data_IF_593465362689
#
_entry.id   IF_593465362689
#
_cell.length_a   1.000
_cell.length_b   1.000
_cell.length_c   1.000
_cell.angle_alpha   90.00
_cell.angle_beta   90.00
_cell.angle_gamma   90.00
#
_symmetry.space_group_name_H-M   'P 1'
#
loop_
_entity.id
_entity.type
_entity.pdbx_description
1 polymer ?
#
# COMPACT_ATOMS: atom_id res chain seq x y z
N UNK A 1 20.85 -26.76 -21.89
CA UNK A 1 20.95 -27.66 -21.96
C UNK A 1 20.48 -28.45 -20.92
N UNK A 2 19.09 -28.76 -20.25
CA UNK A 2 18.75 -29.51 -18.75
C UNK A 2 19.09 -30.56 -18.87
N UNK A 3 19.98 -31.68 -17.29
CA UNK A 3 20.36 -32.17 -17.03
C UNK A 3 19.35 -33.06 -16.85
N UNK A 4 19.61 -34.67 -17.58
CA UNK A 4 18.55 -35.16 -16.79
C UNK A 4 18.10 -35.79 -15.66
N UNK A 5 19.01 -35.91 -14.39
CA UNK A 5 19.03 -35.78 -13.08
C UNK A 5 18.71 -35.04 -11.82
N UNK A 6 18.95 -33.61 -12.74
CA UNK A 6 19.34 -32.70 -11.65
C UNK A 6 18.48 -32.02 -11.97
N UNK A 7 17.61 -31.83 -12.92
CA UNK A 7 16.99 -30.41 -13.27
C UNK A 7 15.80 -31.08 -12.94
N UNK A 8 14.86 -30.61 -12.81
CA UNK A 8 12.61 -30.81 -12.43
C UNK A 8 12.30 -30.18 -14.00
N UNK A 9 12.59 -31.34 -15.09
CA UNK A 9 12.52 -31.15 -16.62
C UNK A 9 11.03 -31.97 -16.27
N UNK A 10 10.60 -33.26 -16.04
CA UNK A 10 9.57 -33.91 -15.95
C UNK A 10 8.81 -34.30 -14.42
N UNK A 11 7.82 -34.30 -14.23
CA UNK A 11 6.68 -34.41 -12.77
C UNK A 11 7.33 -33.42 -11.30
N UNK A 12 6.75 -33.38 -10.53
CA UNK A 12 7.14 -32.54 -9.32
C UNK A 12 8.22 -32.79 -8.74
N UNK A 13 9.19 -33.98 -8.82
CA UNK A 13 10.92 -33.92 -7.94
C UNK A 13 11.85 -34.35 -9.14
N UNK A 14 12.96 -33.82 -8.62
CA UNK A 14 14.36 -34.06 -9.36
C UNK A 14 14.23 -35.88 -9.39
N UNK A 15 14.70 -36.36 -10.58
CA UNK A 15 15.42 -37.35 -10.50
C UNK A 15 15.82 -38.56 -9.92
N UNK A 16 17.22 -37.79 -9.55
CA UNK A 16 18.37 -38.42 -8.89
C UNK A 16 17.26 -38.27 -7.22
N UNK A 17 16.39 -37.86 -6.56
CA UNK A 17 15.93 -38.15 -5.32
C UNK A 17 14.80 -38.94 -6.02
N UNK A 18 13.82 -39.61 -6.53
CA UNK A 18 13.04 -39.91 -7.05
C UNK A 18 13.59 -41.53 -6.61
N UNK A 19 14.76 -41.17 -7.85
CA UNK A 19 14.97 -42.80 -8.41
C UNK A 19 16.56 -42.72 -7.88
N UNK A 20 16.57 -43.01 -6.70
CA UNK A 20 18.30 -43.30 -6.22
C UNK A 20 19.10 -43.79 -6.45
N UNK A 21 18.39 -45.20 -6.98
CA UNK A 21 19.78 -46.50 -7.21
C UNK A 21 20.09 -46.18 -8.53
N UNK A 22 18.81 -46.28 -9.70
CA UNK A 22 18.93 -46.04 -11.02
C UNK A 22 19.64 -44.63 -10.95
N UNK A 23 19.56 -43.53 -10.31
CA UNK A 23 20.72 -42.84 -9.87
C UNK A 23 22.44 -43.00 -9.63
N UNK A 24 22.33 -43.74 -8.61
CA UNK A 24 23.56 -44.56 -8.51
C UNK A 24 24.47 -45.22 -9.26
N UNK A 25 23.50 -45.80 -10.29
CA UNK A 25 24.21 -46.88 -11.76
C UNK A 25 24.78 -45.73 -12.57
N UNK A 26 24.34 -44.70 -12.71
CA UNK A 26 24.56 -43.62 -13.98
C UNK A 26 25.97 -43.45 -14.24
N UNK A 27 26.46 -43.36 -15.26
CA UNK A 27 27.97 -43.28 -15.71
C UNK A 27 28.38 -41.61 -14.89
N UNK A 28 27.41 -41.32 -16.09
CA UNK A 28 27.03 -39.82 -16.32
C UNK A 28 26.35 -39.40 -15.92
N UNK A 29 26.54 -38.37 -14.43
CA UNK A 29 25.54 -37.80 -13.74
C UNK A 29 24.76 -36.36 -14.08
N UNK A 30 25.57 -36.05 -14.80
CA UNK A 30 25.31 -34.52 -15.89
C UNK A 30 24.75 -34.92 -17.11
N UNK A 31 24.55 -36.13 -17.74
CA UNK A 31 23.91 -36.53 -18.68
C UNK A 31 22.69 -35.52 -19.08
N UNK A 32 22.11 -34.90 -20.57
CA UNK A 32 21.48 -34.26 -20.64
C UNK A 32 20.48 -34.33 -21.04
N UNK A 33 19.28 -34.33 -20.88
CA UNK A 33 17.81 -34.57 -21.66
C UNK A 33 17.61 -35.52 -22.57
N UNK A 34 18.40 -34.64 -23.69
CA UNK A 34 18.30 -34.94 -24.90
C UNK A 34 19.34 -36.23 -25.40
N UNK A 35 20.51 -35.88 -25.09
CA UNK A 35 21.82 -37.36 -24.83
C UNK A 35 20.99 -38.50 -24.29
N UNK A 36 20.05 -38.74 -23.08
CA UNK A 36 20.17 -39.58 -22.86
C UNK A 36 18.69 -40.16 -22.79
N UNK A 37 17.92 -39.31 -23.74
CA UNK A 37 16.39 -39.79 -24.44
C UNK A 37 16.61 -40.50 -26.21
N UNK A 38 18.19 -39.84 -26.79
CA UNK A 38 18.41 -40.55 -27.99
C UNK A 38 18.94 -42.12 -28.04
N UNK A 39 18.85 -42.79 -27.17
CA UNK A 39 19.54 -43.67 -26.94
C UNK A 39 18.51 -44.75 -26.05
N UNK A 40 18.80 -45.95 -25.55
CA UNK A 40 18.35 -46.61 -24.56
C UNK A 40 18.70 -46.16 -23.30
N UNK A 41 17.67 -45.83 -22.17
CA UNK A 41 17.94 -45.25 -21.18
C UNK A 41 18.90 -46.16 -20.59
N UNK A 42 19.05 -47.55 -20.56
CA UNK A 42 20.27 -48.35 -19.89
C UNK A 42 21.62 -48.21 -20.13
N UNK A 43 21.87 -47.14 -21.60
CA UNK A 43 22.74 -47.19 -22.49
C UNK A 43 24.08 -47.01 -21.67
N UNK A 44 23.89 -45.84 -21.04
CA UNK A 44 24.77 -44.95 -20.08
C UNK A 44 24.86 -45.50 -18.82
N UNK A 45 24.25 -46.57 -18.09
CA UNK A 45 24.64 -47.35 -16.85
C UNK A 45 25.24 -48.22 -17.12
N UNK A 46 26.33 -47.70 -15.51
CA UNK A 46 27.76 -48.78 -15.18
C UNK A 46 27.86 -50.30 -15.66
N UNK A 47 26.41 -50.62 -16.03
CA UNK A 47 25.85 -51.90 -15.56
C UNK A 47 24.18 -52.28 -15.71
N UNK A 48 23.55 -53.36 -16.23
CA UNK A 48 22.40 -53.14 -16.24
C UNK A 48 21.54 -53.24 -14.80
N UNK A 49 20.43 -53.07 -15.17
CA UNK A 49 19.19 -52.88 -13.90
C UNK A 49 19.01 -54.53 -13.37
N UNK A 50 19.34 -54.58 -12.20
CA UNK A 50 18.86 -56.04 -10.96
C UNK A 50 17.89 -55.91 -10.72
N UNK A 51 17.05 -56.99 -10.48
CA UNK A 51 15.91 -57.33 -9.50
C UNK A 51 15.75 -56.71 -8.37
N UNK A 52 14.96 -56.30 -7.58
CA UNK A 52 13.96 -55.84 -6.80
C UNK A 52 13.95 -54.27 -6.95
N UNK A 53 14.31 -53.58 -5.93
CA UNK A 53 14.01 -51.84 -6.22
C UNK A 53 14.65 -51.29 -7.28
N UNK A 54 16.00 -51.84 -7.78
CA UNK A 54 16.35 -51.17 -8.84
C UNK A 54 15.45 -51.86 -9.82
N UNK A 55 14.82 -52.70 -10.66
CA UNK A 55 14.08 -52.98 -11.54
C UNK A 55 12.70 -52.07 -11.56
N UNK A 56 11.90 -52.00 -10.34
CA UNK A 56 10.97 -51.15 -9.90
C UNK A 56 10.75 -49.82 -9.88
N UNK A 57 11.97 -49.44 -9.51
CA UNK A 57 12.55 -47.19 -10.41
C UNK A 57 12.46 -47.36 -11.60
N UNK A 58 13.20 -48.53 -12.28
CA UNK A 58 13.29 -48.76 -13.70
C UNK A 58 12.10 -48.66 -14.54
N UNK A 59 10.94 -49.42 -14.27
CA UNK A 59 9.72 -49.45 -14.50
C UNK A 59 9.01 -48.26 -14.32
N UNK A 60 8.77 -47.64 -13.07
CA UNK A 60 8.46 -46.11 -13.38
C UNK A 60 8.94 -45.14 -13.80
N UNK A 61 10.32 -45.16 -14.02
CA UNK A 61 10.98 -43.97 -14.78
C UNK A 61 10.58 -44.17 -16.03
N UNK A 62 10.39 -45.50 -16.62
CA UNK A 62 10.16 -46.00 -17.96
C UNK A 62 8.96 -45.15 -18.32
N UNK A 63 8.05 -45.52 -17.56
CA UNK A 63 6.30 -45.19 -17.50
C UNK A 63 6.27 -43.40 -17.90
N UNK A 64 6.94 -42.94 -16.88
CA UNK A 64 6.71 -41.48 -16.70
C UNK A 64 7.90 -40.55 -17.95
N UNK A 65 8.92 -41.39 -18.68
CA UNK A 65 9.48 -40.95 -19.82
C UNK A 65 9.00 -41.65 -21.04
N UNK A 66 8.05 -42.26 -21.21
CA UNK A 66 7.32 -42.98 -22.17
C UNK A 66 6.70 -41.95 -23.08
N UNK A 67 5.63 -40.82 -22.21
CA UNK A 67 4.85 -39.77 -22.88
C UNK A 67 5.70 -38.53 -23.33
N UNK A 68 6.95 -38.63 -23.01
CA UNK A 68 7.77 -37.32 -23.03
C UNK A 68 8.38 -37.08 -24.91
N UNK A 69 8.12 -36.12 -25.70
CA UNK A 69 8.28 -36.07 -27.01
C UNK A 69 9.12 -34.50 -26.81
N UNK A 70 10.43 -34.78 -27.04
CA UNK A 70 11.42 -33.89 -27.16
C UNK A 70 11.01 -32.75 -28.70
N UNK A 71 11.30 -31.83 -28.31
CA UNK A 71 11.15 -30.73 -29.88
C UNK A 71 12.57 -30.50 -30.11
N UNK A 72 13.04 -30.28 -31.79
CA UNK A 72 14.22 -29.48 -31.88
C UNK A 72 14.48 -28.20 -31.61
N UNK A 73 13.74 -27.49 -30.74
CA UNK A 73 13.25 -25.76 -30.34
C UNK A 73 14.61 -26.30 -28.94
N UNK A 74 15.30 -24.43 -28.54
CA UNK A 74 16.13 -24.17 -27.82
C UNK A 74 14.90 -24.49 -26.35
N UNK A 75 15.70 -25.05 -25.33
CA UNK A 75 15.25 -24.82 -24.02
C UNK A 75 14.55 -23.58 -23.65
N UNK A 76 13.43 -23.38 -22.85
CA UNK A 76 12.56 -22.40 -22.60
C UNK A 76 12.38 -22.73 -21.32
N UNK A 77 12.36 -21.38 -20.54
CA UNK A 77 11.61 -21.46 -19.38
C UNK A 77 9.74 -20.97 -19.37
N UNK A 78 9.01 -22.38 -18.84
CA UNK A 78 7.85 -22.54 -18.23
C UNK A 78 7.30 -21.68 -17.09
N UNK A 79 6.91 -20.73 -16.94
CA UNK A 79 6.03 -20.54 -15.78
C UNK A 79 4.39 -20.39 -16.00
N UNK A 80 4.04 -21.59 -15.75
CA UNK A 80 2.63 -21.60 -15.62
C UNK A 80 1.58 -21.39 -14.53
N UNK A 81 1.29 -20.62 -14.26
CA UNK A 81 0.26 -19.77 -13.39
C UNK A 81 -1.02 -19.90 -13.55
N UNK A 82 -1.64 -20.07 -14.82
CA UNK A 82 -2.81 -19.50 -15.39
C UNK A 82 -3.10 -20.27 -16.70
N UNK A 83 -2.01 -21.24 -16.83
CA UNK A 83 -2.50 -22.61 -18.03
C UNK A 83 -1.68 -22.33 -19.42
N UNK A 84 -1.21 -20.90 -19.56
CA UNK A 84 -0.60 -20.68 -20.52
C UNK A 84 0.69 -20.64 -20.72
N UNK A 85 1.50 -21.36 -19.54
CA UNK A 85 3.05 -21.53 -19.49
C UNK A 85 3.90 -20.26 -19.77
N UNK A 86 3.39 -19.38 -19.56
CA UNK A 86 4.30 -18.00 -20.24
C UNK A 86 4.23 -17.11 -18.74
N UNK A 87 5.62 -16.64 -18.29
CA UNK A 87 5.60 -15.77 -17.35
C UNK A 87 4.57 -14.00 -17.31
N UNK A 88 3.92 -13.89 -16.71
CA UNK A 88 2.65 -13.23 -16.71
C UNK A 88 3.13 -11.89 -15.27
N UNK A 89 3.69 -10.89 -15.57
CA UNK A 89 3.48 -10.21 -14.24
C UNK A 89 2.14 -9.77 -13.51
N UNK A 90 1.03 -9.70 -14.18
CA UNK A 90 -0.28 -9.76 -13.56
C UNK A 90 -0.10 -10.97 -13.26
N UNK A 91 -0.12 -12.43 -13.58
CA UNK A 91 -0.65 -13.11 -12.40
C UNK A 91 0.17 -13.48 -11.29
N UNK A 92 1.66 -13.39 -11.47
CA UNK A 92 2.17 -13.24 -10.09
C UNK A 92 1.82 -11.96 -9.29
N UNK A 93 1.59 -10.48 -9.79
CA UNK A 93 1.03 -9.87 -8.94
C UNK A 93 -0.27 -10.55 -8.22
N UNK A 94 -1.44 -10.61 -9.00
CA UNK A 94 -2.60 -11.51 -8.22
C UNK A 94 -2.14 -12.40 -7.18
N UNK A 95 -1.28 -13.28 -7.41
CA UNK A 95 -0.57 -14.46 -6.51
C UNK A 95 -0.51 -13.40 -5.29
N UNK A 96 0.51 -12.78 -5.27
CA UNK A 96 1.00 -11.66 -4.44
C UNK A 96 -0.08 -11.21 -3.35
N UNK A 97 -1.02 -10.89 -4.22
CA UNK A 97 -2.06 -9.54 -3.74
C UNK A 97 -3.08 -10.72 -2.91
N UNK A 98 -3.43 -11.41 -3.43
CA UNK A 98 -4.14 -13.07 -2.37
C UNK A 98 -3.60 -13.48 -1.45
N UNK A 99 -2.33 -13.44 -1.56
CA UNK A 99 -1.73 -14.30 0.07
C UNK A 99 -1.07 -13.37 0.89
N UNK A 100 -1.08 -12.02 0.24
CA UNK A 100 -0.53 -11.09 1.19
C UNK A 100 -1.56 -9.56 1.70
N UNK A 101 -2.21 -9.42 0.11
CA UNK A 101 -3.14 -8.30 1.21
C UNK A 101 -4.86 -9.19 2.01
N UNK A 102 -4.86 -8.52 2.70
CA UNK A 102 -6.45 -9.38 3.54
C UNK A 102 -7.72 -8.33 2.51
N UNK A 103 -7.84 -9.24 1.78
CA UNK A 103 -8.83 -8.39 1.15
C UNK A 103 -10.63 -7.92 2.31
N UNK A 104 -9.75 -6.71 2.43
CA UNK A 104 -10.75 -6.01 3.41
C UNK A 104 -11.97 -5.26 2.20
N UNK A 105 -13.21 -5.77 2.32
CA UNK A 105 -13.99 -6.03 1.10
C UNK A 105 -14.34 -4.26 1.84
N UNK A 106 -13.43 -3.57 1.87
CA UNK A 106 -14.13 -1.82 2.36
C UNK A 106 -13.08 -1.02 1.48
N UNK A 107 -13.13 -0.71 -0.05
CA UNK A 107 -12.79 -0.01 -0.56
C UNK A 107 -12.38 0.78 0.02
N UNK A 108 -11.01 1.54 -0.44
CA UNK A 108 -10.26 2.43 0.26
C UNK A 108 -10.71 4.20 -0.23
N UNK A 109 -10.91 4.68 1.25
CA UNK A 109 -12.22 6.28 0.68
C UNK A 109 -10.87 7.55 0.34
N UNK A 110 -10.99 7.69 -1.26
CA UNK A 110 -10.38 8.47 -1.40
C UNK A 110 -11.04 9.82 -1.85
N UNK A 111 -10.96 11.18 -1.34
CA UNK A 111 -11.59 12.62 -1.37
C UNK A 111 -10.49 13.08 -2.70
N UNK A 112 -11.21 13.10 -3.67
CA UNK A 112 -10.61 14.52 -4.93
C UNK A 112 -10.34 15.41 -4.80
N UNK A 113 -10.75 16.16 -4.00
CA UNK A 113 -10.03 17.40 -3.41
C UNK A 113 -9.46 17.79 -2.85
N UNK A 114 -8.66 16.39 -2.06
CA UNK A 114 -7.56 16.56 -1.31
C UNK A 114 -6.45 16.58 -2.13
N UNK A 115 -4.99 16.66 -1.93
CA UNK A 115 -3.84 16.09 -2.29
C UNK A 115 -3.42 14.58 -1.68
N UNK A 116 -3.16 14.01 -2.61
CA UNK A 116 -2.76 12.31 -2.69
C UNK A 116 -1.95 12.12 -1.32
N UNK A 117 -1.48 13.22 -0.39
CA UNK A 117 -0.53 12.76 0.47
C UNK A 117 -1.68 12.91 1.46
N UNK A 118 -2.38 13.48 1.36
CA UNK A 118 -3.66 13.93 2.28
C UNK A 118 -4.31 12.54 2.53
N UNK A 119 -5.12 12.15 1.40
CA UNK A 119 -5.56 10.83 0.98
C UNK A 119 -4.86 9.74 1.60
N UNK A 120 -3.28 9.76 1.93
CA UNK A 120 -3.09 8.34 1.80
C UNK A 120 -2.36 8.28 3.60
N UNK A 121 -2.26 9.90 3.85
CA UNK A 121 -2.58 9.75 5.82
C UNK A 121 -3.47 9.41 5.51
N UNK A 122 -4.80 9.76 5.82
CA UNK A 122 -5.92 9.64 6.42
C UNK A 122 -6.63 7.87 5.71
N UNK A 123 -5.65 7.35 4.51
CA UNK A 123 -6.09 5.72 4.85
C UNK A 123 -4.82 5.21 5.73
N UNK A 124 -3.73 5.80 6.26
CA UNK A 124 -3.39 5.31 7.38
C UNK A 124 -4.33 5.37 8.89
N UNK A 125 -4.64 6.80 8.74
CA UNK A 125 -5.94 6.68 10.04
C UNK A 125 -6.64 5.50 9.93
N UNK A 126 -7.09 5.26 8.59
CA UNK A 126 -8.31 4.18 8.95
C UNK A 126 -7.56 2.85 8.91
N UNK A 127 -6.28 2.57 8.95
CA UNK A 127 -5.44 1.09 9.45
C UNK A 127 -4.66 1.17 10.61
N UNK A 128 -5.11 2.33 11.66
CA UNK A 128 -4.56 2.79 12.77
C UNK A 128 -2.99 2.56 12.54
N UNK A 129 -2.44 3.07 11.35
CA UNK A 129 -0.90 3.00 11.35
C UNK A 129 -0.03 4.21 11.36
N UNK A 130 -0.88 4.95 11.96
CA UNK A 130 0.20 6.47 12.37
C UNK A 130 1.30 6.14 13.05
N UNK A 131 2.27 6.95 12.67
CA UNK A 131 3.28 7.28 13.27
C UNK A 131 3.20 7.69 14.82
N UNK A 132 2.43 6.92 15.83
CA UNK A 132 2.48 7.79 17.31
C UNK A 132 2.92 7.40 18.07
N UNK A 133 3.52 7.92 18.88
CA UNK A 133 4.19 7.17 20.31
C UNK A 133 3.74 6.05 20.61
N UNK A 134 2.74 5.86 20.90
CA UNK A 134 2.16 4.19 21.08
C UNK A 134 3.01 2.86 20.01
N UNK A 135 2.42 3.55 18.78
CA UNK A 135 2.92 2.85 17.38
C UNK A 135 4.40 2.63 17.58
N UNK A 136 5.09 3.69 17.97
CA UNK A 136 6.74 3.68 18.07
C UNK A 136 6.71 2.93 18.74
N UNK A 137 6.39 2.79 20.39
CA UNK A 137 6.66 1.82 21.39
C UNK A 137 6.53 0.38 20.63
N UNK A 138 5.72 0.03 20.34
CA UNK A 138 5.22 -1.05 19.56
C UNK A 138 5.56 -1.43 19.01
N UNK A 139 6.47 -0.86 17.70
CA UNK A 139 8.00 -1.39 16.81
C UNK A 139 9.40 -1.32 17.56
N UNK A 140 8.92 -1.58 19.00
CA UNK A 140 10.70 -1.41 19.72
C UNK A 140 11.27 0.04 19.05
N UNK A 141 10.90 0.54 18.91
CA UNK A 141 11.32 2.28 19.09
C UNK A 141 11.99 2.99 20.15
N UNK A 142 12.89 3.33 20.92
CA UNK A 142 12.80 4.09 22.28
C UNK A 142 11.85 5.48 21.76
N UNK A 143 11.22 5.55 22.90
CA UNK A 143 9.96 6.85 23.11
C UNK A 143 10.33 7.39 24.49
N UNK A 144 10.82 8.26 24.81
CA UNK A 144 10.80 8.29 26.34
C UNK A 144 9.67 8.63 26.99
N UNK A 145 8.28 8.44 26.57
CA UNK A 145 7.08 8.50 27.04
C UNK A 145 6.27 7.90 26.10
N UNK A 146 4.77 7.41 26.39
CA UNK A 146 4.18 6.94 25.56
C UNK A 146 2.68 7.65 25.59
N UNK A 147 3.10 8.79 26.60
CA UNK A 147 1.71 9.78 27.16
C UNK A 147 1.65 10.58 25.95
N UNK A 148 0.44 11.04 25.58
CA UNK A 148 0.05 12.44 24.52
C UNK A 148 0.98 13.65 25.23
N UNK A 149 1.36 14.38 24.38
CA UNK A 149 2.53 15.44 24.47
C UNK A 149 1.58 16.63 24.78
N UNK A 150 0.27 16.66 24.59
CA UNK A 150 -0.86 17.72 24.96
C UNK A 150 -1.34 17.28 25.94
N UNK A 151 -2.68 16.76 26.02
CA UNK A 151 -2.81 16.32 27.24
C UNK A 151 -2.30 15.43 28.81
N UNK A 152 -0.57 15.28 28.62
CA UNK A 152 -0.16 14.25 29.41
C UNK A 152 -1.02 13.12 30.25
N UNK A 153 -2.09 13.07 29.68
CA UNK A 153 -3.32 11.50 30.75
C UNK A 153 -3.78 10.50 30.06
N UNK A 154 -3.28 10.77 28.82
CA UNK A 154 -3.23 9.41 27.77
C UNK A 154 -2.44 8.70 27.33
N UNK A 155 -2.24 7.40 26.58
CA UNK A 155 -1.07 6.84 25.54
C UNK A 155 -1.91 7.69 24.48
N UNK A 156 -0.46 8.20 23.76
CA UNK A 156 -0.83 8.66 22.16
C UNK A 156 -1.23 7.81 21.09
N UNK A 157 -1.89 7.09 21.06
CA UNK A 157 -2.67 6.29 19.56
C UNK A 157 -3.32 7.09 18.74
N UNK A 158 -3.51 6.49 17.75
CA UNK A 158 -4.24 6.99 16.71
C UNK A 158 -5.63 7.67 17.10
N UNK A 159 -6.47 6.90 17.89
CA UNK A 159 -7.47 7.18 18.84
C UNK A 159 -7.87 8.16 19.17
N UNK A 160 -6.99 8.36 20.38
CA UNK A 160 -6.50 9.54 21.25
C UNK A 160 -6.05 10.81 20.57
N UNK A 161 -5.07 10.72 19.40
CA UNK A 161 -4.45 12.04 18.89
C UNK A 161 -5.40 12.58 18.05
N UNK A 162 -6.48 12.16 17.62
CA UNK A 162 -7.38 12.39 16.22
C UNK A 162 -8.84 12.69 16.94
N UNK A 163 -9.49 11.87 18.03
CA UNK A 163 -10.62 11.98 18.50
C UNK A 163 -10.58 11.94 19.52
N UNK A 164 -9.72 11.75 20.87
CA UNK A 164 -10.13 11.33 21.90
C UNK A 164 -9.59 12.80 23.07
N UNK A 165 -8.22 13.08 22.37
CA UNK A 165 -7.34 14.38 23.19
C UNK A 165 -8.42 15.36 23.00
N UNK A 166 -8.42 16.37 24.43
CA UNK A 166 -9.17 17.08 24.59
C UNK A 166 -8.68 18.48 23.08
N UNK A 167 -7.27 18.59 23.11
CA UNK A 167 -7.33 19.20 21.32
C UNK A 167 -8.31 18.67 20.47
N UNK A 168 -8.55 17.36 20.38
CA UNK A 168 -8.75 16.86 18.86
C UNK A 168 -10.28 16.79 19.48
N UNK A 169 -10.92 16.77 20.44
CA UNK A 169 -12.09 17.24 20.77
C UNK A 169 -12.58 19.10 20.20
N UNK A 170 -11.90 19.39 20.69
CA UNK A 170 -12.06 20.98 20.68
C UNK A 170 -11.99 21.02 19.05
N UNK A 171 -11.25 20.49 18.27
CA UNK A 171 -10.85 21.15 16.90
C UNK A 171 -12.67 20.53 15.95
N UNK A 172 -12.73 19.11 16.24
CA UNK A 172 -13.49 18.45 15.81
C UNK A 172 -14.89 18.88 16.22
N UNK A 173 -15.28 19.28 17.41
CA UNK A 173 -16.46 20.54 17.91
C UNK A 173 -16.57 21.56 16.86
N UNK A 174 -15.40 22.46 16.99
CA UNK A 174 -15.54 24.09 16.22
C UNK A 174 -15.73 23.43 14.19
N UNK A 175 -15.02 21.87 13.96
CA UNK A 175 -15.68 21.89 12.65
C UNK A 175 -17.07 21.38 12.32
N UNK A 176 -17.25 20.72 13.09
CA UNK A 176 -18.79 20.31 12.88
C UNK A 176 -19.81 21.26 13.08
N UNK A 177 -19.63 22.50 14.20
CA UNK A 177 -20.12 23.49 14.74
C UNK A 177 -20.59 23.94 13.24
N UNK A 178 -19.61 24.43 12.79
CA UNK A 178 -19.90 25.43 11.36
C UNK A 178 -20.11 24.67 10.20
N UNK A 179 -20.60 23.83 10.42
CA UNK A 179 -21.46 22.79 9.17
C UNK A 179 -22.82 22.34 9.75
N UNK A 180 -23.20 23.23 10.94
CA UNK A 180 -24.63 23.07 11.69
C UNK A 180 -25.03 21.47 12.35
N UNK A 181 -23.58 20.46 12.12
CA UNK A 181 -23.43 19.25 12.95
C UNK A 181 -22.89 19.01 14.51
N UNK A 182 -23.54 18.34 15.06
CA UNK A 182 -22.97 17.40 16.12
C UNK A 182 -21.86 16.34 16.10
N UNK A 183 -20.90 16.21 16.73
CA UNK A 183 -20.06 14.85 16.79
C UNK A 183 -19.18 15.25 17.99
N UNK A 184 -19.18 13.95 18.13
CA UNK A 184 -18.16 13.42 19.43
C UNK A 184 -17.60 11.74 18.93
N UNK A 185 -17.03 11.75 18.08
CA UNK A 185 -16.24 10.28 17.64
C UNK A 185 -15.32 10.11 18.52
N UNK A 186 -14.97 9.10 19.26
CA UNK A 186 -13.94 8.50 20.39
C UNK A 186 -12.68 7.69 19.22
N UNK A 187 -13.01 7.38 17.95
CA UNK A 187 -12.38 6.20 17.24
C UNK A 187 -12.90 6.64 15.72
N UNK A 188 -11.81 6.24 14.72
CA UNK A 188 -12.07 6.51 13.35
C UNK A 188 -13.42 5.37 12.60
N UNK A 189 -13.59 4.40 13.35
CA UNK A 189 -15.29 3.79 12.94
C UNK A 189 -16.28 4.45 13.52
N UNK A 190 -16.09 4.68 14.57
CA UNK A 190 -17.37 5.82 15.03
C UNK A 190 -17.69 7.04 14.41
N UNK A 191 -16.34 7.66 13.97
CA UNK A 191 -16.52 8.77 12.91
C UNK A 191 -17.37 8.33 11.91
N UNK A 192 -16.55 7.47 10.88
CA UNK A 192 -17.20 6.83 9.71
C UNK A 192 -18.64 6.33 9.99
N UNK A 193 -18.88 5.93 11.01
CA UNK A 193 -20.64 5.96 10.97
C UNK A 193 -21.05 6.86 11.56
N UNK A 194 -20.77 7.61 12.24
CA UNK A 194 -21.77 8.75 12.06
C UNK A 194 -21.30 10.12 10.88
N UNK A 195 -20.57 9.58 10.03
CA UNK A 195 -20.34 10.20 8.50
C UNK A 195 -21.24 9.46 7.87
N UNK A 196 -21.42 8.51 7.61
CA UNK A 196 -22.31 8.02 6.96
C UNK A 196 -23.66 7.93 7.22
N UNK A 197 -24.19 8.10 8.79
CA UNK A 197 -25.69 9.12 8.77
C UNK A 197 -25.65 10.10 8.36
N UNK A 198 -24.43 11.60 8.58
CA UNK A 198 -24.99 12.55 7.72
C UNK A 198 -25.52 12.53 6.48
N UNK A 199 -27.32 13.47 6.72
CA UNK A 199 -27.72 13.47 5.32
C UNK A 199 -27.31 14.84 4.89
N UNK A 200 -26.41 15.47 3.99
CA UNK A 200 -25.97 16.43 3.36
C UNK A 200 -26.00 15.83 2.07
N UNK A 201 -25.91 17.04 1.06
CA UNK A 201 -25.93 16.67 -0.68
C UNK A 201 -24.27 15.97 -0.80
N UNK A 202 -24.43 15.00 -1.67
CA UNK A 202 -23.39 14.34 -1.96
C UNK A 202 -21.84 14.80 -2.03
N UNK A 203 -21.54 16.05 -3.03
CA UNK A 203 -20.53 17.17 -3.29
C UNK A 203 -20.07 17.45 -2.09
N UNK A 204 -21.14 18.37 -0.94
CA UNK A 204 -20.87 18.70 -0.07
C UNK A 204 -20.19 17.60 1.32
N UNK A 205 -21.05 16.48 0.98
CA UNK A 205 -19.92 15.16 1.65
C UNK A 205 -19.09 14.92 1.56
N UNK A 206 -18.19 15.01 0.32
CA UNK A 206 -17.35 14.77 -0.49
C UNK A 206 -16.05 16.12 0.20
N UNK A 207 -16.83 16.98 0.34
CA UNK A 207 -16.02 18.50 0.54
C UNK A 207 -15.67 18.06 1.95
N UNK A 208 -17.07 17.60 3.10
CA UNK A 208 -16.55 17.84 4.20
C UNK A 208 -15.79 17.07 5.01
N UNK A 209 -15.56 15.77 4.17
CA UNK A 209 -14.87 14.11 4.49
C UNK A 209 -13.33 14.66 4.09
N UNK A 210 -13.35 15.72 3.11
CA UNK A 210 -11.71 16.37 3.03
C UNK A 210 -11.09 17.41 4.01
N UNK A 211 -12.36 17.85 4.32
CA UNK A 211 -12.33 18.73 5.72
C UNK A 211 -11.45 18.05 6.96
N UNK A 212 -12.06 17.28 6.99
CA UNK A 212 -11.87 16.54 8.23
C UNK A 212 -10.53 15.79 8.56
N UNK A 213 -10.27 15.12 6.96
CA UNK A 213 -8.83 14.83 6.76
C UNK A 213 -7.62 15.69 6.94
N UNK A 214 -8.07 16.93 6.64
CA UNK A 214 -6.92 17.68 6.30
C UNK A 214 -7.28 18.23 8.26
N UNK A 215 -8.37 18.25 9.00
CA UNK A 215 -8.16 18.52 10.46
C UNK A 215 -7.21 17.59 11.20
N UNK A 216 -7.34 16.08 10.78
CA UNK A 216 -6.49 15.27 11.05
C UNK A 216 -5.29 15.38 10.72
N UNK A 217 -4.80 15.92 9.37
CA UNK A 217 -3.39 16.31 9.42
C UNK A 217 -2.77 16.83 10.21
N UNK A 218 -3.73 18.33 10.31
CA UNK A 218 -2.78 19.57 10.88
C UNK A 218 -2.53 19.22 12.39
N UNK A 219 -3.99 18.30 13.31
CA UNK A 219 -3.55 17.95 14.72
C UNK A 219 -2.05 16.72 14.68
N UNK A 220 -2.02 16.02 13.78
CA UNK A 220 -0.76 15.23 13.64
C UNK A 220 0.14 15.93 13.66
N UNK A 221 0.19 17.02 12.80
CA UNK A 221 1.98 18.02 12.57
C UNK A 221 2.02 18.73 13.84
N UNK A 222 0.80 19.41 14.42
CA UNK A 222 1.59 20.16 15.41
C UNK A 222 1.55 19.47 16.46
N UNK A 223 1.24 17.88 16.37
CA UNK A 223 1.95 16.76 17.69
C UNK A 223 2.91 16.86 17.26
N UNK A 224 3.76 16.35 16.35
CA UNK A 224 4.83 16.38 15.79
C UNK A 224 5.95 17.34 15.89
N UNK A 225 5.10 18.70 15.71
CA UNK A 225 5.79 19.62 16.13
C UNK A 225 6.37 19.99 17.73
N UNK A 226 5.28 19.86 18.26
CA UNK A 226 5.83 19.54 19.70
C UNK A 226 6.81 18.88 20.34
N UNK A 227 7.22 17.61 19.52
CA UNK A 227 8.35 17.27 19.79
C UNK A 227 9.83 17.29 18.93
N UNK A 228 9.74 17.95 17.88
CA UNK A 228 10.72 18.18 16.46
C UNK A 228 11.45 19.66 16.60
N UNK A 229 10.51 20.58 17.15
CA UNK A 229 10.59 22.21 17.03
C UNK A 229 10.92 22.45 18.84
N UNK A 230 11.69 23.67 19.09
CA UNK A 230 11.92 24.20 19.82
C UNK A 230 11.16 25.12 20.14
N UNK A 231 10.71 25.87 19.11
CA UNK A 231 9.41 26.92 19.22
C UNK A 231 7.97 26.23 19.35
N UNK A 232 7.05 25.91 20.51
CA UNK A 232 5.95 24.81 20.44
C UNK A 232 5.07 25.77 19.56
N UNK A 233 4.38 25.19 18.71
CA UNK A 233 3.03 26.08 18.01
C UNK A 233 2.36 26.34 19.02
N UNK A 234 1.40 27.68 18.61
CA UNK A 234 0.34 27.99 19.36
C UNK A 234 -0.90 27.61 18.93
N UNK A 235 -1.60 27.06 19.87
CA UNK A 235 -3.09 25.91 19.93
C UNK A 235 -3.83 27.23 18.81
N UNK A 236 -4.06 28.70 18.73
CA UNK A 236 -4.88 29.27 18.68
C UNK A 236 -4.81 29.10 16.92
N UNK A 237 -3.80 29.04 16.12
CA UNK A 237 -3.68 28.80 15.19
C UNK A 237 -3.81 27.66 14.04
N UNK A 238 -4.17 26.88 14.85
CA UNK A 238 -4.53 25.32 14.32
C UNK A 238 -5.63 25.22 13.51
N UNK A 239 -6.78 26.27 14.01
CA UNK A 239 -8.04 26.30 13.33
C UNK A 239 -7.88 27.11 11.98
N UNK A 240 -7.34 28.12 12.22
CA UNK A 240 -6.83 29.17 10.79
C UNK A 240 -5.58 28.16 10.26
N UNK A 241 -4.96 27.44 10.03
CA UNK A 241 -4.20 26.19 9.18
C UNK A 241 -5.13 25.85 9.07
N UNK A 242 -5.85 24.65 9.74
CA UNK A 242 -6.90 23.91 8.77
C UNK A 242 -8.10 24.73 7.76
N UNK A 243 -8.30 25.94 8.30
CA UNK A 243 -9.43 26.33 7.11
C UNK A 243 -8.59 26.89 6.07
N UNK A 244 -6.89 27.60 6.21
CA UNK A 244 -6.28 27.82 5.11
C UNK A 244 -5.96 26.70 4.16
N UNK A 245 -6.03 25.50 4.96
CA UNK A 245 -5.05 24.19 3.91
C UNK A 245 -6.60 23.62 3.62
N UNK A 246 -7.44 23.80 3.84
CA UNK A 246 -8.76 23.57 3.67
C UNK A 246 -9.34 23.81 2.38
N UNK A 247 -9.09 25.37 2.71
CA UNK A 247 -9.41 26.58 1.54
C UNK A 247 -8.69 26.05 -0.07
N UNK A 248 -7.13 26.28 0.79
CA UNK A 248 -6.16 25.74 -0.51
C UNK A 248 -6.59 24.83 -1.19
N UNK A 249 -6.98 23.75 -1.09
CA UNK A 249 -6.39 22.18 -1.30
C UNK A 249 -7.69 21.91 -1.89
N UNK A 250 -8.88 22.41 -1.25
CA UNK A 250 -10.18 21.42 -1.96
C UNK A 250 -10.66 22.56 -3.07
N UNK A 251 -10.26 23.97 -2.74
CA UNK A 251 -10.47 24.74 -4.34
C UNK A 251 -10.17 24.71 -5.63
N UNK A 252 -8.42 24.31 -5.34
CA UNK A 252 -7.38 24.55 -5.97
C UNK A 252 -7.59 23.28 -7.00
N UNK A 253 -8.49 22.32 -6.25
CA UNK A 253 -8.53 20.94 -7.36
C UNK A 253 -10.18 20.53 -7.41
N UNK A 254 -11.20 21.35 -6.96
CA UNK A 254 -12.41 21.16 -7.12
C UNK A 254 -13.34 21.89 -8.13
N UNK A 255 -13.42 21.42 -8.97
CA UNK A 255 -14.41 21.80 -10.28
C UNK A 255 -15.55 22.56 -9.85
N UNK A 256 -15.60 24.19 -9.73
CA UNK A 256 -16.28 25.14 -10.14
C UNK A 256 -17.41 25.35 -9.68
N UNK A 257 -18.16 24.62 -8.61
CA UNK A 257 -19.34 24.97 -7.80
C UNK A 257 -19.37 24.32 -6.37
N UNK A 258 -18.01 23.92 -5.60
CA UNK A 258 -18.27 23.23 -4.46
C UNK A 258 -17.61 24.50 -3.64
N UNK A 259 -16.96 25.34 -4.52
CA UNK A 259 -16.34 26.93 -4.08
C UNK A 259 -16.91 27.70 -2.93
N UNK A 260 -18.27 28.25 -3.52
CA UNK A 260 -18.98 29.15 -2.60
C UNK A 260 -19.57 28.41 -1.70
N UNK A 261 -20.12 27.07 -1.43
CA UNK A 261 -20.21 27.00 0.09
C UNK A 261 -18.72 26.76 1.08
N UNK A 262 -17.92 26.19 0.35
CA UNK A 262 -16.40 26.56 1.38
C UNK A 262 -15.67 27.93 1.60
N UNK A 263 -16.30 29.15 0.52
CA UNK A 263 -16.10 30.89 0.39
C UNK A 263 -17.03 30.80 2.01
N UNK A 264 -18.24 30.55 1.85
CA UNK A 264 -19.56 30.52 2.98
C UNK A 264 -18.62 30.23 4.51
N UNK A 265 -18.39 28.73 4.45
CA UNK A 265 -17.42 28.49 5.18
C UNK A 265 -16.53 29.01 6.20
N UNK A 266 -15.26 29.64 5.26
CA UNK A 266 -14.12 30.29 5.55
C UNK A 266 -14.33 31.66 5.95
N UNK A 267 -15.21 32.36 5.02
CA UNK A 267 -16.03 33.73 4.69
C UNK A 267 -16.41 33.79 6.96
N UNK A 268 -17.59 32.92 6.51
CA UNK A 268 -17.76 32.73 8.54
C UNK A 268 -16.60 32.72 9.73
N UNK A 269 -15.46 32.67 9.05
CA UNK A 269 -14.11 32.76 10.22
C UNK A 269 -13.57 34.47 9.91
N UNK A 270 -14.16 34.83 9.49
CA UNK A 270 -13.90 36.40 9.96
C UNK A 270 -12.77 36.63 9.43
N UNK A 271 -12.02 36.55 8.59
CA UNK A 271 -10.42 36.39 8.51
C UNK A 271 -10.49 37.66 7.35
N UNK A 272 -10.92 38.73 7.51
CA UNK A 272 -10.77 39.65 6.15
C UNK A 272 -9.25 39.98 6.66
N UNK A 273 -8.48 39.81 6.97
CA UNK A 273 -7.07 41.14 6.97
C UNK A 273 -5.64 40.17 6.93
N UNK A 274 -6.02 38.70 7.10
CA UNK A 274 -4.63 37.50 6.19
C UNK A 274 -4.66 37.50 4.99
N UNK A 275 -5.81 37.96 4.24
CA UNK A 275 -5.71 37.47 2.66
C UNK A 275 -5.31 38.71 2.20
N UNK A 276 -5.11 40.34 2.75
CA UNK A 276 -4.81 41.53 2.37
C UNK A 276 -3.26 41.22 2.57
N UNK A 277 -2.82 40.94 3.62
CA UNK A 277 -0.73 40.59 3.89
C UNK A 277 -0.50 39.96 3.13
N UNK A 278 -0.77 39.16 2.24
CA UNK A 278 0.27 38.23 1.29
C UNK A 278 -0.57 38.69 -0.40
N UNK A 279 -1.71 39.64 -0.47
CA UNK A 279 -2.37 40.54 -1.88
C UNK A 279 -1.55 40.88 -2.19
N UNK A 280 -0.15 41.46 -2.73
CA UNK A 280 0.37 42.70 -3.09
C UNK A 280 1.31 42.10 -4.20
N UNK A 281 1.00 42.01 -5.71
CA UNK A 281 2.28 42.33 -6.35
C UNK A 281 2.80 40.28 -7.15
N UNK A 282 2.16 39.90 -6.80
CA UNK A 282 2.28 38.49 -7.55
C UNK A 282 0.80 38.22 -7.90
N UNK A 283 0.86 37.83 -9.25
CA UNK A 283 -0.33 37.35 -10.12
C UNK A 283 -1.09 38.22 -10.80
N UNK A 284 -0.87 39.30 -11.64
CA UNK A 284 -1.55 39.38 -12.47
C UNK A 284 -0.11 39.44 -13.73
N UNK A 285 0.48 38.01 -13.96
CA UNK A 285 0.91 37.64 -14.75
C UNK A 285 0.20 36.80 -16.02
N UNK A 286 -0.13 37.20 -17.08
CA UNK A 286 -0.70 36.62 -18.22
C UNK A 286 0.26 35.63 -18.61
N UNK A 287 0.22 34.15 -18.35
CA UNK A 287 1.14 33.01 -18.62
C UNK A 287 0.05 31.92 -19.98
N UNK A 288 0.10 32.16 -21.16
CA UNK A 288 -0.09 31.49 -22.01
C UNK A 288 -0.38 30.62 -21.84
N UNK A 289 -0.80 29.27 -22.19
CA UNK A 289 -1.06 27.91 -23.08
C UNK A 289 0.71 27.49 -23.22
N UNK A 290 1.27 26.96 -22.29
CA UNK A 290 2.32 26.13 -23.30
C UNK A 290 2.70 25.01 -21.80
N UNK A 291 2.59 23.89 -22.24
CA UNK A 291 2.73 22.34 -21.50
C UNK A 291 4.32 22.26 -21.03
N UNK A 292 4.69 21.77 -20.13
CA UNK A 292 5.58 21.45 -19.87
C UNK A 292 6.13 20.09 -19.35
N UNK A 293 7.00 19.52 -20.16
CA UNK A 293 7.52 18.37 -20.36
C UNK A 293 7.99 17.30 -18.77
N UNK A 294 7.59 16.18 -19.05
CA UNK A 294 8.30 15.40 -17.48
C UNK A 294 9.46 14.75 -17.95
N UNK A 295 10.26 15.96 -16.54
CA UNK A 295 11.93 15.25 -16.64
C UNK A 295 11.78 14.65 -14.81
N UNK A 296 12.32 13.06 -15.34
CA UNK A 296 12.54 12.16 -14.00
C UNK A 296 13.91 12.83 -14.01
N UNK A 297 14.15 13.02 -12.47
CA UNK A 297 15.77 12.91 -11.84
C UNK A 297 16.14 12.06 -11.36
N UNK A 298 16.88 11.01 -11.35
CA UNK A 298 17.14 9.67 -10.40
C UNK A 298 18.16 9.81 -8.86
N UNK A 299 17.52 9.24 -7.87
CA UNK A 299 18.34 8.63 -6.66
C UNK A 299 19.39 8.00 -7.23
N UNK A 300 20.50 8.91 -6.45
CA UNK A 300 21.68 8.23 -6.32
C UNK A 300 22.03 7.69 -4.56
#
# INVERSE_FOLDING_TARGET
>A
MSSFWKDLWVGDSQLQFQFPRLFALESFKDISVAEKLNGSLLSSFRRGVRGGTETHQYELLSSLIEPVILSNSDDRWVCDLNGEGVFCVKDIRFLIEESFLPNSGTPTRWVKSVPIKINVFAWKVCLYRLSTRSNLSRRNITVVSTLCPFCVASPEDTSHLLFACSLAKDVMSLVCRRWNLSCSPISYDEWLSWFKSVRIGSKLKDLLEGVFYVSWWCLWNFMNQLFFTNNRPQKDFIFDDIVFRSFNWCLARGKSRGGQELNNWASSVGHQDSLGAWGGNVWLGEVSSSSPTRDFYPFR
#
